data_IF_038707604844
#
_entry.id   IF_038707604844
#
_cell.length_a   1.000
_cell.length_b   1.000
_cell.length_c   1.000
_cell.angle_alpha   90.00
_cell.angle_beta   90.00
_cell.angle_gamma   90.00
#
_symmetry.space_group_name_H-M   'P 1'
#
loop_
_entity.id
_entity.type
_entity.pdbx_description
1 polymer ?
#
# COMPACT_ATOMS: atom_id res chain seq x y z
N UNK A 1 25.34 2.95 -8.64
CA UNK A 1 24.45 2.88 -7.43
C UNK A 1 23.52 2.03 -8.03
N UNK A 2 23.49 1.01 -6.91
CA UNK A 2 22.37 -0.09 -7.26
C UNK A 2 20.78 0.71 -6.29
N UNK A 3 20.01 0.51 -7.08
CA UNK A 3 18.96 1.63 -7.06
C UNK A 3 18.23 0.61 -6.02
N UNK A 4 18.21 0.91 -4.18
CA UNK A 4 17.37 0.33 -3.42
C UNK A 4 16.28 1.05 -3.42
N UNK A 5 15.27 -0.69 -4.37
CA UNK A 5 14.11 -0.29 -4.27
C UNK A 5 13.68 -0.90 -2.61
N UNK A 6 12.76 0.25 -1.67
CA UNK A 6 12.80 -0.12 -0.59
C UNK A 6 10.90 -0.34 -0.64
N UNK A 7 11.14 -1.74 -0.45
CA UNK A 7 9.51 -2.11 -0.83
C UNK A 7 8.05 -1.11 -0.06
N UNK A 8 8.75 -0.63 1.40
CA UNK A 8 8.16 -0.27 2.61
C UNK A 8 8.18 1.26 2.14
N UNK A 9 9.32 1.98 1.35
CA UNK A 9 9.02 3.14 0.96
C UNK A 9 8.05 3.35 -0.34
N UNK A 10 8.14 2.38 -0.92
CA UNK A 10 7.51 2.37 -2.28
C UNK A 10 5.76 2.19 -2.22
N UNK A 11 5.11 1.26 -1.02
CA UNK A 11 3.79 1.20 -0.39
C UNK A 11 3.40 2.41 0.20
N UNK A 12 4.51 3.06 0.86
CA UNK A 12 4.19 4.07 1.66
C UNK A 12 3.79 5.43 0.58
N UNK A 13 4.39 5.60 -0.21
CA UNK A 13 4.28 6.84 -1.56
C UNK A 13 3.11 5.99 -2.55
N UNK A 14 2.69 4.76 -2.17
CA UNK A 14 1.87 4.65 -3.43
C UNK A 14 0.15 4.59 -2.76
N UNK A 15 0.62 4.86 -1.15
CA UNK A 15 -0.70 4.91 -0.51
C UNK A 15 -1.06 6.42 0.06
N UNK A 16 -0.27 7.64 -0.05
CA UNK A 16 -0.10 8.82 0.27
C UNK A 16 -0.93 9.33 -0.95
N UNK A 17 -0.22 8.75 -1.95
CA UNK A 17 -1.05 9.20 -3.51
C UNK A 17 -2.08 8.48 -3.64
N UNK A 18 -2.32 7.71 -3.37
CA UNK A 18 -3.94 6.93 -3.72
C UNK A 18 -5.09 7.86 -3.02
N UNK A 19 -4.46 7.53 -1.77
CA UNK A 19 -5.46 7.95 -0.92
C UNK A 19 -6.23 9.38 -0.79
N UNK A 20 -5.44 10.58 -2.07
CA UNK A 20 -6.10 11.55 -2.47
C UNK A 20 -6.79 11.87 -3.49
N UNK A 21 -6.87 10.87 -4.04
CA UNK A 21 -7.68 10.41 -4.99
C UNK A 21 -9.43 8.85 -4.25
N UNK A 22 -9.34 9.13 -3.02
CA UNK A 22 -10.37 8.29 -2.90
C UNK A 22 -10.73 8.90 -1.70
N UNK A 23 -12.64 8.77 -2.55
CA UNK A 23 -13.61 9.50 -1.42
C UNK A 23 -13.77 8.93 0.19
N UNK A 24 -13.80 9.88 0.80
CA UNK A 24 -14.47 9.17 2.21
C UNK A 24 -15.12 8.23 2.21
N UNK A 25 -14.68 7.58 3.18
CA UNK A 25 -16.36 6.21 4.10
C UNK A 25 -15.28 4.96 3.08
N UNK A 26 -14.73 4.85 1.31
CA UNK A 26 -14.65 3.66 0.66
C UNK A 26 -14.24 3.02 1.48
N UNK A 27 -14.06 1.60 1.66
CA UNK A 27 -13.57 0.82 2.11
C UNK A 27 -12.49 -0.56 1.14
N UNK A 28 -11.19 -0.42 1.73
CA UNK A 28 -10.40 -1.70 1.15
C UNK A 28 -9.65 -2.50 1.78
N UNK A 29 -9.17 -4.06 1.24
CA UNK A 29 -8.71 -4.55 1.98
C UNK A 29 -7.42 -4.32 1.27
N UNK A 30 -6.67 -4.89 2.37
CA UNK A 30 -4.65 -5.53 2.38
C UNK A 30 -4.68 -5.77 0.75
N UNK A 31 -5.56 -6.93 0.17
CA UNK A 31 -5.34 -7.23 -0.80
C UNK A 31 -5.22 -6.34 -2.16
N UNK A 32 -6.63 -5.92 -1.95
CA UNK A 32 -7.53 -4.73 -2.93
C UNK A 32 -5.93 -3.70 -3.35
N UNK A 33 -5.29 -3.23 -2.34
CA UNK A 33 -4.28 -2.11 -1.96
C UNK A 33 -3.24 -2.76 -2.66
N UNK A 34 -2.95 -3.96 -2.43
CA UNK A 34 -1.77 -4.30 -3.04
C UNK A 34 -1.87 -4.71 -4.65
N UNK A 35 -2.88 -5.01 -4.89
CA UNK A 35 -3.22 -5.39 -6.49
C UNK A 35 -3.15 -3.92 -7.22
N UNK A 36 -4.04 -3.54 -6.43
CA UNK A 36 -3.79 -2.14 -6.94
C UNK A 36 -2.32 -1.03 -7.19
N UNK A 37 -1.65 -1.24 -6.01
CA UNK A 37 0.17 -1.15 -5.99
C UNK A 37 1.02 -1.77 -7.15
N UNK A 38 0.54 -3.18 -7.40
CA UNK A 38 1.18 -4.14 -8.69
C UNK A 38 1.14 -3.39 -9.87
N UNK A 39 -0.15 -2.84 -9.98
CA UNK A 39 -0.36 -2.12 -11.15
C UNK A 39 0.08 -0.42 -11.37
N UNK A 40 0.74 -0.06 -9.96
CA UNK A 40 1.34 1.26 -9.97
C UNK A 40 2.49 1.61 -10.38
N UNK A 41 2.78 2.76 -10.87
CA UNK A 41 3.89 3.38 -11.38
C UNK A 41 5.07 3.32 -9.80
N UNK A 42 4.83 2.30 -9.12
CA UNK A 42 5.52 2.30 -7.61
C UNK A 42 5.99 1.34 -7.44
N UNK A 43 5.51 0.53 -8.23
CA UNK A 43 6.02 -0.84 -8.36
C UNK A 43 6.93 -1.52 -9.23
N UNK A 44 7.87 -1.85 -8.78
CA UNK A 44 9.11 -2.64 -9.40
C UNK A 44 8.83 -3.83 -9.46
N UNK A 45 9.45 -4.73 -10.57
CA UNK A 45 9.47 -5.95 -11.09
C UNK A 45 10.68 -6.71 -10.14
N UNK A 46 11.77 -6.26 -9.47
CA UNK A 46 12.44 -6.83 -8.64
C UNK A 46 11.72 -7.27 -7.20
N UNK A 47 10.35 -6.56 -7.36
CA UNK A 47 9.89 -6.81 -5.87
C UNK A 47 8.93 -8.36 -5.87
N UNK A 48 9.13 -9.21 -7.11
CA UNK A 48 9.04 -10.50 -7.04
C UNK A 48 10.02 -11.36 -6.00
N UNK A 49 11.01 -11.30 -6.33
CA UNK A 49 12.09 -11.75 -6.33
C UNK A 49 12.06 -11.52 -4.39
N UNK A 50 11.43 -10.78 -3.64
CA UNK A 50 11.41 -10.38 -2.56
C UNK A 50 10.64 -12.08 -2.12
N UNK A 51 11.25 -12.26 -0.65
CA UNK A 51 10.69 -13.71 0.32
C UNK A 51 9.63 -13.58 0.81
N UNK A 52 9.05 -11.85 1.23
CA UNK A 52 7.99 -11.71 1.82
C UNK A 52 7.04 -10.92 0.30
N UNK A 53 5.59 -11.29 0.66
CA UNK A 53 4.35 -10.31 0.01
C UNK A 53 4.45 -9.24 0.41
N UNK A 54 4.16 -8.09 -0.49
CA UNK A 54 3.95 -6.83 -0.41
C UNK A 54 2.86 -6.78 0.93
N UNK A 55 1.81 -7.79 1.32
CA UNK A 55 0.78 -7.35 2.32
C UNK A 55 1.41 -6.66 3.60
N UNK A 56 2.74 -7.22 3.97
CA UNK A 56 3.20 -5.87 5.19
C UNK A 56 3.55 -5.01 5.15
N UNK A 57 4.04 -4.85 4.10
CA UNK A 57 4.49 -3.33 3.63
C UNK A 57 3.49 -2.29 3.50
N UNK A 58 2.23 -2.78 2.88
CA UNK A 58 0.94 -2.68 2.67
C UNK A 58 0.26 -1.83 4.00
N UNK A 59 -0.15 -3.13 4.52
CA UNK A 59 -0.20 -2.70 6.19
C UNK A 59 0.33 -1.88 7.02
N UNK A 60 1.79 -1.81 6.50
CA UNK A 60 2.34 -0.84 7.59
C UNK A 60 1.94 0.33 6.86
N UNK A 61 2.43 0.72 5.81
CA UNK A 61 1.69 2.08 4.79
C UNK A 61 0.52 2.56 5.05
N UNK A 62 -0.61 1.56 5.42
CA UNK A 62 -1.79 2.24 5.27
C UNK A 62 -2.06 2.78 6.89
N UNK A 63 -1.33 1.92 7.87
CA UNK A 63 -1.40 2.55 9.46
C UNK A 63 -0.40 3.81 9.27
N UNK A 64 0.41 3.85 8.65
CA UNK A 64 1.55 4.95 9.08
C UNK A 64 0.81 6.13 8.12
N UNK A 65 -0.16 6.41 7.19
CA UNK A 65 -0.67 7.49 6.90
C UNK A 65 -1.06 8.36 7.79
N UNK A 66 -2.10 7.51 8.77
CA UNK A 66 -3.47 7.67 9.35
C UNK A 66 -4.22 8.27 8.90
N UNK A 67 -4.71 8.09 7.37
CA UNK A 67 -5.79 8.66 6.91
C UNK A 67 -6.99 7.51 6.32
N UNK A 68 -6.73 6.16 7.37
CA UNK A 68 -7.38 5.20 7.30
C UNK A 68 -8.02 4.68 8.30
N UNK A 69 -8.66 4.06 8.60
CA UNK A 69 -9.64 3.31 10.06
C UNK A 69 -9.78 1.41 9.85
N UNK A 70 -9.25 1.37 10.32
CA UNK A 70 -9.03 -0.20 10.47
C UNK A 70 -10.90 -0.64 10.89
N UNK A 71 -11.40 -1.47 10.06
CA UNK A 71 -12.67 -1.47 10.27
C UNK A 71 -12.76 -2.83 10.63
N UNK A 72 -12.15 -4.03 10.01
CA UNK A 72 -11.97 -5.19 10.57
C UNK A 72 -10.47 -6.12 10.10
N UNK A 73 -9.51 -6.90 10.91
CA UNK A 73 -8.66 -7.46 10.50
C UNK A 73 -8.69 -7.32 8.71
N UNK A 74 -7.58 -6.88 8.34
CA UNK A 74 -7.18 -6.31 6.84
C UNK A 74 -8.37 -5.22 5.99
N UNK A 75 -8.97 -5.02 6.57
CA UNK A 75 -9.98 -3.76 6.06
C UNK A 75 -9.74 -2.45 6.33
N UNK A 76 -9.86 -1.79 5.51
CA UNK A 76 -9.61 0.23 6.08
C UNK A 76 -10.41 0.93 5.06
N UNK A 77 -10.85 1.67 5.99
CA UNK A 77 -12.07 2.44 5.29
C UNK A 77 -11.09 4.16 5.46
N UNK A 78 -11.19 4.20 4.29
CA UNK A 78 -10.90 5.98 4.12
C UNK A 78 -11.46 6.98 5.08
N UNK A 79 -11.01 7.72 5.99
CA UNK A 79 -11.52 8.45 6.58
C UNK A 79 -11.79 9.88 6.26
#
# INVERSE_FOLDING_TARGET
MQEKYSLNEQTLRFIIEFEKKVEPGKTYTIQELVDLFKVSPYYNEKFNFYKKPPNNSMWYAVARSGNWLRVKNGIYKKK
#
